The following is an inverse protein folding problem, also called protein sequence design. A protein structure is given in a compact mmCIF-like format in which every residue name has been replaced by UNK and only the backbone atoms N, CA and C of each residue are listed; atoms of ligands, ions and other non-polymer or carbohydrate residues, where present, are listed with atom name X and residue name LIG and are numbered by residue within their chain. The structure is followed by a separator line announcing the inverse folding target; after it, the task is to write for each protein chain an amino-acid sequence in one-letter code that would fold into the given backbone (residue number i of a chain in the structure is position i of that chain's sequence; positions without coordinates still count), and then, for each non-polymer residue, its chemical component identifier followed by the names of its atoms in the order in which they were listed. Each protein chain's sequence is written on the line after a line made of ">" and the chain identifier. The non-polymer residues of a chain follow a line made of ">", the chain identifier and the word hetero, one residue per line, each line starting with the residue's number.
data_IF_858834637773
#
_entry.id   IF_858834637773
#
_cell.length_a   1.000
_cell.length_b   1.000
_cell.length_c   1.000
_cell.angle_alpha   90.00
_cell.angle_beta   90.00
_cell.angle_gamma   90.00
#
_symmetry.space_group_name_H-M   'P 1'
#
loop_
_entity.id
_entity.type
_entity.pdbx_description
1 polymer ?
#
# COMPACT_ATOMS: atom_id res chain seq x y z
N UNK A 1 23.71 -8.45 14.41
CA UNK A 1 23.99 -8.85 15.34
C UNK A 1 22.79 -8.50 16.44
N UNK A 2 22.71 -9.97 17.73
CA UNK A 2 21.72 -9.42 18.69
C UNK A 2 21.69 -8.37 19.44
N UNK A 3 21.04 -7.85 19.60
CA UNK A 3 20.99 -6.46 20.27
C UNK A 3 20.39 -6.49 21.86
N UNK A 4 21.18 -6.80 22.76
CA UNK A 4 20.51 -6.96 23.83
C UNK A 4 20.86 -5.94 25.35
N UNK A 5 21.36 -4.71 24.91
CA UNK A 5 21.72 -3.61 25.55
C UNK A 5 20.89 -2.48 25.11
N UNK A 6 20.02 -1.35 25.51
CA UNK A 6 19.95 -0.16 25.26
C UNK A 6 20.92 0.81 24.63
N UNK A 7 22.43 0.44 25.41
CA UNK A 7 23.24 1.32 24.52
C UNK A 7 24.00 0.94 23.07
N UNK A 8 22.65 -0.24 22.48
CA UNK A 8 23.12 -0.48 20.93
C UNK A 8 21.78 -0.72 20.27
N UNK A 9 20.99 0.67 21.03
CA UNK A 9 20.20 1.16 20.11
C UNK A 9 20.95 2.33 19.03
N UNK A 10 20.21 2.55 18.22
CA UNK A 10 20.26 3.79 17.26
C UNK A 10 20.04 4.72 18.66
N UNK A 11 21.32 5.56 18.52
CA UNK A 11 21.31 6.94 18.87
C UNK A 11 20.61 8.09 18.39
N UNK A 12 19.71 8.16 17.69
CA UNK A 12 18.46 8.88 17.62
C UNK A 12 17.78 8.54 18.23
N UNK A 13 17.46 7.36 18.58
CA UNK A 13 16.28 7.30 18.89
C UNK A 13 16.07 7.14 20.41
N UNK A 14 14.80 8.12 20.69
CA UNK A 14 14.34 8.60 22.22
C UNK A 14 12.83 8.21 21.99
N UNK A 15 12.37 7.19 23.21
CA UNK A 15 11.04 7.30 23.16
C UNK A 15 10.55 8.33 23.90
N UNK A 16 10.74 9.52 24.38
CA UNK A 16 9.87 10.21 24.74
C UNK A 16 9.59 11.44 23.33
N UNK A 17 9.88 11.55 22.43
CA UNK A 17 9.76 12.11 21.24
C UNK A 17 8.54 11.70 21.03
N UNK A 18 8.07 10.31 21.06
CA UNK A 18 7.00 9.58 20.59
C UNK A 18 5.95 9.75 21.36
N UNK A 19 5.37 10.66 22.24
CA UNK A 19 4.55 11.49 23.29
C UNK A 19 3.73 12.09 22.58
N UNK A 20 3.99 13.23 21.47
CA UNK A 20 3.71 13.86 20.57
C UNK A 20 2.49 13.43 19.67
N UNK A 21 2.35 11.68 19.77
CA UNK A 21 1.34 11.09 18.96
C UNK A 21 -0.25 11.51 19.99
N UNK A 22 0.20 11.61 21.04
CA UNK A 22 -0.99 11.35 22.33
C UNK A 22 -1.50 12.47 22.12
N UNK A 23 -1.35 13.49 21.45
CA UNK A 23 -1.70 15.00 20.88
C UNK A 23 -2.11 15.23 19.30
N UNK A 24 -2.21 14.37 18.58
CA UNK A 24 -2.51 14.01 17.36
C UNK A 24 -4.05 13.70 17.31
N UNK A 25 -4.62 14.58 16.09
CA UNK A 25 -5.76 14.18 15.39
C UNK A 25 -5.64 12.61 14.95
N UNK A 26 -7.38 11.84 14.88
CA UNK A 26 -7.10 10.26 14.38
C UNK A 26 -6.59 10.85 13.03
N UNK A 27 -7.09 11.66 12.16
CA UNK A 27 -6.33 11.43 10.62
C UNK A 27 -4.71 11.63 10.35
N UNK A 28 -3.97 12.40 11.49
CA UNK A 28 -3.09 12.78 11.67
C UNK A 28 -1.86 11.44 12.20
N UNK A 29 -2.97 10.59 12.74
CA UNK A 29 -1.99 9.25 13.75
C UNK A 29 -2.07 8.46 12.21
N UNK A 30 -3.33 8.05 11.61
CA UNK A 30 -3.63 7.30 10.59
C UNK A 30 -2.84 7.31 10.06
N UNK A 31 -2.09 8.74 9.27
CA UNK A 31 -1.37 9.21 8.60
C UNK A 31 0.05 8.39 9.05
N UNK A 32 0.89 8.56 10.17
CA UNK A 32 1.61 8.33 10.74
C UNK A 32 2.02 6.49 10.71
N UNK A 33 0.55 5.87 10.45
CA UNK A 33 0.37 4.19 10.19
C UNK A 33 1.03 4.13 8.90
N UNK A 34 -0.02 4.92 7.75
CA UNK A 34 0.12 4.46 6.49
C UNK A 34 1.35 4.40 5.95
N UNK A 35 2.23 6.28 6.37
CA UNK A 35 3.47 6.25 5.55
C UNK A 35 4.66 5.23 6.13
N UNK A 36 4.09 4.61 7.24
CA UNK A 36 5.56 3.70 7.73
C UNK A 36 4.91 2.14 7.30
N UNK A 37 3.68 2.08 6.86
CA UNK A 37 3.92 0.91 6.20
C UNK A 37 3.77 1.12 4.83
N UNK A 38 4.09 2.25 3.96
CA UNK A 38 5.01 2.71 2.65
C UNK A 38 6.30 2.09 2.43
N UNK A 39 6.93 2.84 3.72
CA UNK A 39 8.23 2.58 3.79
C UNK A 39 8.52 1.14 4.21
N UNK A 40 8.27 0.22 4.71
CA UNK A 40 8.11 -1.07 5.09
C UNK A 40 8.02 -2.00 3.74
N UNK A 41 6.91 -1.51 2.74
CA UNK A 41 7.02 -2.17 1.41
C UNK A 41 8.16 -1.73 0.37
N UNK A 42 8.21 -0.69 0.47
CA UNK A 42 9.77 -0.38 -0.34
C UNK A 42 10.79 -0.14 0.60
N UNK A 43 11.04 -0.90 1.42
CA UNK A 43 12.15 -1.05 2.35
C UNK A 43 13.65 -1.19 1.30
N UNK A 44 13.81 -2.26 0.45
CA UNK A 44 14.62 -2.56 -0.22
C UNK A 44 14.82 -1.28 -1.70
N UNK A 45 14.58 -0.07 -1.59
CA UNK A 45 14.75 1.06 -2.18
C UNK A 45 14.77 2.48 -1.36
N UNK A 46 15.03 2.23 -0.09
CA UNK A 46 16.21 3.13 1.29
C UNK A 46 17.24 2.76 1.82
N UNK A 47 18.18 3.03 1.85
CA UNK A 47 19.63 3.26 2.44
C UNK A 47 19.28 3.14 4.03
N UNK A 48 19.78 2.77 4.58
CA UNK A 48 19.99 3.58 6.16
C UNK A 48 19.95 4.55 6.34
N UNK A 49 20.90 5.41 5.51
CA UNK A 49 20.53 6.87 5.82
C UNK A 49 19.20 7.04 5.72
N UNK A 50 18.57 7.10 4.72
CA UNK A 50 17.16 7.41 4.04
C UNK A 50 16.07 7.48 5.80
N UNK A 51 16.02 5.94 6.07
CA UNK A 51 15.55 5.50 7.24
C UNK A 51 15.92 6.28 8.59
N UNK A 52 17.01 6.23 8.42
CA UNK A 52 17.03 7.45 9.47
C UNK A 52 16.94 8.55 9.84
N UNK A 53 17.34 9.15 8.53
CA UNK A 53 16.79 10.94 8.64
C UNK A 53 15.05 10.66 8.99
N UNK A 54 14.26 9.57 7.95
CA UNK A 54 13.14 9.68 8.68
C UNK A 54 12.17 9.28 10.21
N UNK A 55 13.20 8.70 10.34
CA UNK A 55 13.27 7.86 11.44
C UNK A 55 13.35 8.84 12.81
N UNK A 56 14.23 10.05 12.74
CA UNK A 56 14.93 10.87 13.77
C UNK A 56 14.28 11.47 14.14
N UNK A 57 12.95 12.29 12.88
CA UNK A 57 11.67 12.82 13.68
C UNK A 57 10.71 11.92 13.75
N UNK A 58 10.04 11.49 14.77
CA UNK A 58 8.76 10.49 14.75
C UNK A 58 7.45 11.03 14.28
N UNK A 59 7.05 12.54 14.28
CA UNK A 59 6.03 12.74 13.67
C UNK A 59 6.40 13.51 12.08
N UNK A 60 5.95 12.91 11.14
CA UNK A 60 6.27 12.59 9.45
C UNK A 60 5.67 14.07 9.05
N UNK A 61 5.98 15.21 8.84
CA UNK A 61 5.28 16.04 8.43
C UNK A 61 5.28 16.29 7.23
N UNK A 62 4.34 15.62 6.10
CA UNK A 62 4.20 16.08 5.28
C UNK A 62 2.87 17.28 4.56
N UNK A 63 3.25 18.31 3.86
CA UNK A 63 1.91 19.49 3.63
C UNK A 63 0.87 18.54 2.66
N UNK A 64 0.65 17.52 2.17
CA UNK A 64 -0.10 16.75 1.44
C UNK A 64 0.36 16.02 0.57
N UNK A 65 0.27 14.65 1.31
CA UNK A 65 -0.24 13.38 0.18
C UNK A 65 -0.57 12.41 0.62
N UNK A 66 -2.27 12.09 0.02
CA UNK A 66 -2.64 11.25 0.15
C UNK A 66 -2.62 10.33 -1.28
N UNK A 67 -1.70 10.77 -1.34
CA UNK A 67 -1.08 10.25 -3.31
C UNK A 67 -0.48 9.28 -3.29
N UNK A 68 -0.65 7.91 -3.79
CA UNK A 68 -0.12 6.99 -4.22
C UNK A 68 0.61 6.03 -3.81
N UNK A 69 0.77 5.52 -3.62
CA UNK A 69 2.38 4.00 -3.55
C UNK A 69 2.53 4.29 -5.52
N UNK A 70 3.84 4.39 -5.40
CA UNK A 70 4.77 4.58 -7.06
C UNK A 70 5.37 3.50 -6.52
N UNK A 71 5.06 2.36 -7.19
CA UNK A 71 6.10 1.50 -7.29
C UNK A 71 6.62 1.59 -8.55
N UNK A 72 7.95 0.94 -8.57
CA UNK A 72 9.19 1.05 -9.55
C UNK A 72 10.14 0.00 -9.38
N UNK A 73 10.09 -1.19 -9.83
CA UNK A 73 11.25 -1.72 -9.92
C UNK A 73 11.46 -2.90 -11.80
N UNK A 74 11.89 -2.24 -12.42
CA UNK A 74 12.17 -2.77 -13.95
C UNK A 74 13.56 -3.54 -13.63
N UNK A 75 13.15 -5.11 -14.64
CA UNK A 75 14.43 -5.75 -14.74
C UNK A 75 13.95 -7.31 -16.14
N UNK A 76 13.05 -6.88 -17.10
CA UNK A 76 13.23 -7.91 -18.31
C UNK A 76 13.75 -9.32 -18.36
N UNK A 77 12.48 -9.67 -18.89
CA UNK A 77 12.81 -10.82 -20.40
C UNK A 77 11.39 -11.52 -20.51
N UNK A 78 11.06 -11.56 -22.00
CA UNK A 78 9.48 -11.61 -22.52
C UNK A 78 9.15 -13.64 -22.70
N UNK A 79 7.89 -13.34 -22.55
CA UNK A 79 7.48 -14.64 -23.76
C UNK A 79 5.74 -13.95 -24.02
N UNK A 80 5.43 -13.97 -24.98
CA UNK A 80 4.41 -13.02 -25.96
C UNK A 80 3.36 -12.83 -25.79
N UNK A 81 2.79 -14.07 -24.75
CA UNK A 81 1.25 -13.70 -24.12
C UNK A 81 1.03 -14.09 -22.77
N UNK A 82 0.51 -13.58 -22.00
CA UNK A 82 0.49 -13.27 -20.38
C UNK A 82 -1.02 -13.88 -20.40
N UNK A 83 -1.54 -14.56 -19.20
CA UNK A 83 -2.85 -14.99 -18.75
C UNK A 83 -4.09 -14.22 -19.20
N UNK A 84 -5.24 -14.78 -19.72
CA UNK A 84 -6.36 -14.75 -19.99
C UNK A 84 -7.40 -13.97 -18.98
N UNK A 85 -7.81 -13.29 -18.44
CA UNK A 85 -8.12 -12.95 -17.53
C UNK A 85 -9.54 -13.17 -17.75
N UNK A 86 -10.48 -13.84 -16.82
CA UNK A 86 -12.05 -14.25 -16.60
C UNK A 86 -13.10 -13.11 -16.57
N UNK A 87 -14.32 -13.62 -17.26
CA UNK A 87 -15.32 -12.59 -17.64
C UNK A 87 -16.74 -13.09 -16.77
N UNK A 88 -17.39 -12.50 -16.47
CA UNK A 88 -19.06 -12.99 -16.16
C UNK A 88 -19.68 -11.72 -16.80
N UNK A 89 -20.82 -12.48 -16.23
CA UNK A 89 -22.33 -11.48 -16.82
C UNK A 89 -22.32 -10.03 -17.03
N UNK A 90 -21.99 -9.25 -17.29
CA UNK A 90 -22.32 -8.04 -17.92
C UNK A 90 -21.08 -6.97 -17.24
N UNK A 91 -19.87 -7.84 -16.55
CA UNK A 91 -18.67 -7.54 -16.17
C UNK A 91 -17.53 -8.36 -16.91
N UNK A 92 -16.98 -7.94 -17.54
CA UNK A 92 -15.93 -8.27 -18.63
C UNK A 92 -14.28 -7.29 -18.46
N UNK A 93 -13.18 -8.00 -18.42
CA UNK A 93 -12.11 -7.19 -18.66
C UNK A 93 -12.24 -6.01 -20.28
N UNK A 94 -12.28 -5.21 -20.08
CA UNK A 94 -12.24 -4.37 -21.28
C UNK A 94 -11.87 -4.96 -22.62
N UNK A 95 -12.36 -5.30 -23.21
CA UNK A 95 -11.71 -6.07 -24.71
C UNK A 95 -10.99 -5.17 -25.24
N UNK A 96 -10.14 -5.96 -26.34
CA UNK A 96 -9.20 -5.03 -27.45
C UNK A 96 -10.24 -4.23 -28.20
N UNK A 97 -11.50 -5.01 -28.94
CA UNK A 97 -12.28 -4.34 -29.81
C UNK A 97 -13.44 -3.32 -28.96
N UNK A 98 -13.59 -3.18 -28.07
CA UNK A 98 -14.33 -2.20 -27.16
C UNK A 98 -13.20 -0.86 -27.11
N UNK A 99 -12.10 -1.03 -26.48
CA UNK A 99 -10.77 -0.44 -26.26
C UNK A 99 -10.81 0.60 -27.38
N UNK A 100 -10.89 -0.16 -29.36
CA UNK A 100 -10.52 0.07 -30.45
C UNK A 100 -11.47 1.38 -30.84
N UNK A 101 -12.77 0.73 -30.47
CA UNK A 101 -13.80 1.65 -31.09
C UNK A 101 -14.24 2.57 -29.91
N UNK A 102 -13.76 2.62 -28.98
CA UNK A 102 -13.82 4.27 -27.79
C UNK A 102 -12.71 4.87 -28.35
N UNK A 103 -11.85 4.20 -28.78
CA UNK A 103 -10.36 5.20 -29.67
C UNK A 103 -11.13 5.69 -30.77
N UNK A 104 -11.44 4.87 -31.69
CA UNK A 104 -12.01 5.53 -32.79
C UNK A 104 -13.15 6.67 -32.61
N UNK A 105 -14.04 6.70 -31.20
CA UNK A 105 -14.58 7.76 -30.92
C UNK A 105 -13.84 9.17 -30.75
N UNK A 106 -13.34 8.88 -30.06
CA UNK A 106 -12.33 9.62 -29.46
C UNK A 106 -11.63 10.24 -30.56
N UNK A 107 -10.82 9.74 -31.65
CA UNK A 107 -10.47 10.05 -32.92
C UNK A 107 -11.53 11.05 -33.81
N UNK A 108 -12.76 10.41 -34.00
CA UNK A 108 -13.53 11.01 -34.40
C UNK A 108 -13.99 12.51 -34.06
N UNK A 109 -14.11 12.51 -32.97
CA UNK A 109 -14.40 13.41 -31.92
C UNK A 109 -12.92 15.09 -31.90
N UNK A 110 -11.78 14.18 -31.65
CA UNK A 110 -10.64 14.90 -32.22
C UNK A 110 -10.52 15.97 -33.29
N UNK A 111 -10.72 14.94 -34.17
CA UNK A 111 -10.87 15.09 -35.87
C UNK A 111 -12.20 16.22 -36.02
N UNK A 112 -12.96 16.00 -35.37
CA UNK A 112 -13.89 17.32 -35.32
C UNK A 112 -13.89 18.35 -34.62
N UNK A 113 -12.55 18.68 -33.75
CA UNK A 113 -12.09 20.04 -33.05
C UNK A 113 -11.02 20.36 -33.80
N UNK A 114 -10.15 19.27 -34.96
CA UNK A 114 -9.05 19.58 -35.55
C UNK A 114 -8.85 20.68 -36.92
N UNK A 115 -10.13 21.45 -36.49
CA UNK A 115 -9.72 22.35 -38.05
C UNK A 115 -9.05 23.72 -37.49
N UNK A 116 -8.40 23.48 -36.71
CA UNK A 116 -7.18 24.63 -35.94
C UNK A 116 -5.79 23.57 -35.30
N UNK A 117 -4.69 23.15 -35.76
CA UNK A 117 -3.40 23.77 -36.22
C UNK A 117 -3.01 22.56 -34.96
N UNK A 118 -1.80 22.09 -35.72
CA UNK A 118 -0.54 21.81 -34.90
C UNK A 118 -0.76 20.31 -34.23
N UNK A 119 -1.25 19.40 -33.61
CA UNK A 119 -1.31 18.19 -33.01
C UNK A 119 -1.32 16.97 -34.01
N UNK A 120 -0.70 17.28 -35.23
CA UNK A 120 -0.54 15.85 -36.63
C UNK A 120 0.04 14.62 -35.83
N UNK A 121 1.70 15.59 -35.49
CA UNK A 121 2.69 14.56 -34.86
C UNK A 121 2.88 13.90 -34.26
N UNK A 122 1.87 14.47 -32.67
CA UNK A 122 2.14 13.92 -31.56
C UNK A 122 1.32 12.81 -31.44
N UNK A 123 -0.43 12.69 -32.02
CA UNK A 123 -1.27 11.85 -32.49
C UNK A 123 -0.38 10.61 -33.58
N UNK A 124 0.29 10.73 -33.91
CA UNK A 124 1.20 9.50 -34.97
C UNK A 124 2.05 8.93 -34.04
N UNK A 125 3.08 9.15 -33.09
CA UNK A 125 4.02 8.94 -32.57
C UNK A 125 3.73 8.07 -31.03
N UNK A 126 2.74 8.41 -30.36
CA UNK A 126 2.31 7.75 -29.55
C UNK A 126 1.54 6.26 -29.73
N UNK A 127 1.61 6.22 -30.91
CA UNK A 127 0.26 5.34 -31.25
C UNK A 127 0.31 4.31 -31.58
N UNK A 128 2.01 3.49 -31.52
CA UNK A 128 2.17 2.21 -31.83
C UNK A 128 2.29 0.97 -30.79
N UNK A 129 0.94 0.18 -30.74
CA UNK A 129 0.72 -1.09 -30.71
C UNK A 129 1.18 -1.89 -29.11
N UNK A 130 0.24 -2.00 -28.58
CA UNK A 130 -0.12 -3.60 -28.00
C UNK A 130 -1.69 -2.97 -27.13
N UNK A 131 -2.09 -4.52 -27.37
CA UNK A 131 -3.36 -4.62 -26.72
C UNK A 131 -3.76 -4.81 -25.21
N UNK A 132 -4.42 -3.62 -24.73
CA UNK A 132 -4.60 -2.95 -23.16
C UNK A 132 -4.56 -4.13 -22.57
N UNK A 133 -5.25 -5.56 -22.48
CA UNK A 133 -5.41 -6.83 -21.61
C UNK A 133 -4.33 -8.11 -22.12
N UNK A 134 -3.61 -7.55 -22.89
CA UNK A 134 -2.21 -8.18 -23.17
C UNK A 134 -0.94 -7.86 -22.49
N UNK A 135 -1.46 -6.80 -21.17
CA UNK A 135 -0.04 -6.37 -20.39
C UNK A 135 1.07 -6.95 -20.57
N UNK A 136 2.49 -6.64 -20.94
CA UNK A 136 3.37 -7.30 -20.93
C UNK A 136 3.47 -7.28 -19.09
N UNK A 137 4.39 -8.74 -18.67
CA UNK A 137 4.65 -8.61 -17.85
C UNK A 137 5.40 -7.36 -17.36
N UNK A 138 5.57 -6.33 -18.02
CA UNK A 138 6.45 -5.00 -17.13
C UNK A 138 5.60 -4.47 -16.96
N UNK A 139 4.32 -4.18 -17.33
CA UNK A 139 3.39 -3.77 -17.30
C UNK A 139 2.08 -4.00 -16.29
N UNK A 140 2.44 -5.19 -15.64
CA UNK A 140 1.59 -5.79 -15.02
C UNK A 140 2.01 -5.07 -13.25
N UNK A 141 3.29 -4.45 -12.95
CA UNK A 141 3.94 -4.31 -11.98
C UNK A 141 2.72 -3.08 -11.49
N UNK A 142 1.45 -2.62 -12.02
CA UNK A 142 0.76 -2.01 -11.71
C UNK A 142 -0.67 -1.99 -10.60
N UNK A 143 0.11 -2.44 -9.43
CA UNK A 143 -0.67 -2.55 -8.09
C UNK A 143 -1.94 -3.80 -7.81
N UNK A 144 -1.91 -4.76 -8.92
CA UNK A 144 -3.11 -5.47 -9.09
C UNK A 144 -4.32 -4.91 -9.52
N UNK A 145 -4.31 -3.68 -10.38
CA UNK A 145 -5.45 -2.68 -10.56
C UNK A 145 -6.05 -3.86 -12.26
N UNK A 146 -6.90 -3.62 -13.18
CA UNK A 146 -7.67 -3.81 -13.71
C UNK A 146 -8.73 -3.15 -14.44
N UNK A 147 -8.51 -2.85 -15.89
CA UNK A 147 -9.76 -1.96 -16.42
C UNK A 147 -10.77 -3.04 -16.82
N UNK A 148 -11.98 -2.54 -16.31
CA UNK A 148 -13.04 -3.23 -16.58
C UNK A 148 -14.43 -2.51 -17.56
N UNK A 149 -15.18 -2.87 -18.53
CA UNK A 149 -16.26 -3.38 -19.06
C UNK A 149 -17.44 -3.15 -17.92
N UNK A 150 -18.67 -2.28 -17.69
CA UNK A 150 -19.31 -2.79 -16.93
C UNK A 150 -20.68 -2.79 -17.99
N UNK A 151 -21.66 -3.24 -17.87
CA UNK A 151 -23.08 -3.17 -18.82
C UNK A 151 -24.13 -2.48 -17.76
N UNK A 152 -24.39 -1.33 -17.83
CA UNK A 152 -25.46 -0.76 -17.06
C UNK A 152 -26.70 -0.60 -17.36
N UNK A 153 -26.94 -1.44 -18.46
CA UNK A 153 -28.42 -2.03 -18.69
C UNK A 153 -28.87 -3.00 -18.02
N UNK A 154 -28.38 -3.84 -17.51
CA UNK A 154 -28.17 -5.20 -16.01
C UNK A 154 -28.86 -4.24 -14.70
N UNK A 155 -28.99 -5.12 -14.22
CA UNK A 155 -29.79 -5.06 -12.71
C UNK A 155 -28.62 -4.99 -12.16
N UNK A 156 -28.37 -4.56 -10.95
CA UNK A 156 -27.58 -3.71 -10.06
C UNK A 156 -26.52 -5.13 -9.37
N UNK A 157 -27.79 -5.78 -8.86
CA UNK A 157 -27.30 -7.39 -8.90
C UNK A 157 -26.49 -8.11 -8.58
N UNK A 158 -27.37 -8.48 -10.74
CA UNK A 158 -26.40 -8.85 -11.25
C UNK A 158 -25.22 -8.35 -11.60
N UNK A 159 -24.96 -7.36 -12.00
CA UNK A 159 -23.53 -6.72 -11.79
C UNK A 159 -22.77 -6.65 -10.75
N UNK A 160 -23.14 -6.83 -9.66
CA UNK A 160 -22.59 -6.91 -8.11
C UNK A 160 -22.20 -8.65 -7.72
N UNK A 161 -23.01 -9.42 -8.47
CA UNK A 161 -22.92 -11.06 -8.53
C UNK A 161 -21.78 -11.13 -9.41
N UNK A 162 -21.41 -10.83 -10.47
CA UNK A 162 -20.49 -10.72 -11.38
C UNK A 162 -19.26 -10.09 -10.59
N UNK A 163 -19.43 -9.17 -10.41
CA UNK A 163 -18.23 -8.56 -9.65
C UNK A 163 -17.84 -9.59 -8.56
N UNK A 164 -18.66 -9.86 -7.69
CA UNK A 164 -17.83 -11.42 -6.60
C UNK A 164 -17.69 -12.22 -7.23
N UNK A 165 -17.67 -12.88 -7.97
CA UNK A 165 -17.02 -13.98 -8.61
C UNK A 165 -15.76 -13.73 -9.45
N UNK A 166 -15.75 -12.17 -9.99
CA UNK A 166 -14.41 -12.38 -10.98
C UNK A 166 -13.35 -11.64 -10.31
N UNK A 167 -13.70 -10.94 -9.32
CA UNK A 167 -12.53 -9.96 -8.39
C UNK A 167 -11.23 -11.59 -8.03
N UNK A 168 -12.13 -12.34 -7.75
CA UNK A 168 -10.80 -13.47 -6.96
C UNK A 168 -10.51 -14.34 -7.68
N UNK A 169 -11.40 -14.26 -9.27
CA UNK A 169 -10.55 -14.89 -10.10
C UNK A 169 -9.72 -14.01 -10.66
N UNK A 170 -9.26 -13.20 -10.91
CA UNK A 170 -8.54 -11.86 -11.82
C UNK A 170 -7.29 -11.77 -10.59
N UNK A 171 -7.38 -11.58 -8.98
CA UNK A 171 -6.75 -11.83 -8.44
C UNK A 171 -5.63 -13.03 -8.93
N UNK A 172 -5.69 -14.74 -8.82
CA UNK A 172 -5.23 -15.73 -8.79
C UNK A 172 -4.78 -15.79 -10.39
N UNK A 173 -5.58 -15.19 -11.40
CA UNK A 173 -4.93 -15.21 -12.66
C UNK A 173 -3.45 -14.21 -12.91
N UNK A 174 -3.59 -13.18 -11.87
CA UNK A 174 -2.44 -11.97 -11.68
C UNK A 174 -1.51 -12.48 -11.13
N UNK A 175 -1.77 -13.51 -9.66
CA UNK A 175 -0.84 -13.77 -9.17
C UNK A 175 -0.72 -12.65 -7.81
N UNK A 176 -1.43 -12.48 -7.13
CA UNK A 176 -1.83 -11.07 -6.44
C UNK A 176 -2.63 -11.64 -4.85
N UNK A 177 -1.39 -11.65 -4.11
CA UNK A 177 -1.84 -11.62 -2.58
C UNK A 177 -2.87 -11.61 -1.85
N UNK A 178 -3.88 -12.23 -1.79
CA UNK A 178 -5.06 -11.14 -1.14
C UNK A 178 -4.58 -10.80 0.21
N UNK A 179 -4.26 -9.52 0.54
CA UNK A 179 -4.19 -8.81 2.12
C UNK A 179 -5.07 -9.76 3.03
N UNK A 180 -4.16 -9.51 3.97
CA UNK A 180 -4.71 -10.29 5.61
C UNK A 180 -6.05 -9.71 5.64
N UNK A 181 -6.86 -10.58 6.20
CA UNK A 181 -8.28 -9.56 7.01
C UNK A 181 -7.69 -8.17 7.41
N UNK A 182 -9.30 -7.43 8.02
CA UNK A 182 -8.43 -6.02 8.71
C UNK A 182 -8.67 -6.80 9.45
N UNK A 183 -8.17 -5.97 10.79
CA UNK A 183 -7.96 -6.10 12.38
C UNK A 183 -9.51 -6.25 12.71
N UNK A 184 -10.19 -6.81 13.32
CA UNK A 184 -11.81 -6.58 13.70
C UNK A 184 -12.47 -5.54 14.66
N UNK A 185 -11.34 -4.94 15.88
CA UNK A 185 -11.67 -3.87 15.98
C UNK A 185 -12.04 -2.58 15.51
N UNK A 186 -12.54 -1.39 16.09
CA UNK A 186 -12.95 -0.26 15.58
C UNK A 186 -11.90 0.51 15.63
N UNK A 187 -11.65 1.53 14.64
CA UNK A 187 -10.62 2.94 14.78
C UNK A 187 -9.89 3.06 16.23
N UNK A 188 -11.36 3.52 16.96
CA UNK A 188 -11.16 3.77 18.30
C UNK A 188 -10.77 3.24 19.43
N UNK A 189 -10.92 1.61 19.56
CA UNK A 189 -10.09 0.82 20.50
C UNK A 189 -8.17 0.35 19.65
N UNK A 190 -8.46 0.24 17.92
CA UNK A 190 -6.69 0.16 17.87
C UNK A 190 -6.26 1.52 18.24
N UNK A 191 -6.73 2.73 18.28
CA UNK A 191 -6.07 3.99 18.19
C UNK A 191 -5.67 3.77 19.53
N UNK A 192 -6.84 3.87 20.91
CA UNK A 192 -5.76 3.26 22.19
C UNK A 192 -4.62 2.63 22.25
N UNK A 193 -5.14 1.19 21.57
CA UNK A 193 -3.75 0.46 21.49
C UNK A 193 -2.78 0.41 20.87
N UNK A 194 -2.55 1.77 20.09
CA UNK A 194 -1.58 2.02 19.43
C UNK A 194 -0.93 2.72 20.02
N UNK A 195 -1.44 3.86 20.93
CA UNK A 195 -0.87 4.59 21.95
C UNK A 195 -0.57 3.81 23.26
N UNK A 196 -1.34 3.11 23.83
CA UNK A 196 -1.03 2.34 25.06
C UNK A 196 0.19 1.39 24.57
N UNK A 197 0.26 0.66 23.83
CA UNK A 197 0.96 -0.58 23.14
C UNK A 197 2.79 0.38 22.34
N UNK A 198 2.53 1.44 22.39
CA UNK A 198 3.65 2.34 21.78
C UNK A 198 4.36 1.76 20.86
N UNK A 199 2.91 1.35 19.74
CA UNK A 199 3.06 0.74 18.46
C UNK A 199 4.70 1.43 17.49
N UNK A 200 3.79 2.78 17.09
CA UNK A 200 4.98 3.33 16.09
C UNK A 200 5.91 3.37 16.57
N UNK A 201 6.57 3.81 18.18
CA UNK A 201 7.96 3.79 18.09
C UNK A 201 8.66 2.27 18.01
N UNK A 202 7.70 0.95 18.33
CA UNK A 202 7.96 -0.69 18.28
C UNK A 202 8.58 -0.47 16.76
N UNK A 203 7.70 -0.35 15.49
CA UNK A 203 8.05 -0.03 14.16
C UNK A 203 9.06 0.05 13.98
N UNK A 204 9.40 1.68 14.66
CA UNK A 204 10.25 2.22 14.11
C UNK A 204 11.44 1.45 14.95
N UNK A 205 11.85 0.73 15.57
CA UNK A 205 12.89 0.21 16.25
C UNK A 205 12.88 -1.59 15.53
N UNK A 206 11.86 -1.87 14.87
CA UNK A 206 11.93 -3.26 14.57
C UNK A 206 12.40 -2.61 12.63
N UNK A 207 11.83 -1.88 12.20
CA UNK A 207 12.55 -1.44 11.00
C UNK A 207 13.53 -0.97 10.89
N UNK A 208 14.48 -0.05 11.58
CA UNK A 208 16.02 0.13 11.79
C UNK A 208 16.76 -1.39 11.81
N UNK A 209 15.83 -2.04 13.05
CA UNK A 209 16.81 -3.75 13.19
C UNK A 209 17.02 -4.63 11.95
N UNK A 210 16.01 -4.70 11.16
CA UNK A 210 15.97 -5.50 9.84
C UNK A 210 16.98 -4.83 8.72
N UNK A 211 16.69 -3.36 9.34
CA UNK A 211 17.86 -2.71 7.75
C UNK A 211 19.71 -2.64 8.32
N UNK A 212 19.72 -2.85 9.46
CA UNK A 212 21.12 -3.27 10.34
C UNK A 212 21.55 -4.57 10.10
N UNK A 213 20.46 -5.67 9.67
CA UNK A 213 20.58 -7.14 10.06
C UNK A 213 20.94 -7.29 11.43
N UNK A 214 20.38 -6.55 12.05
CA UNK A 214 20.22 -6.85 13.65
C UNK A 214 19.07 -7.10 14.24
N UNK A 215 19.08 -8.16 15.44
CA UNK A 215 17.92 -8.32 16.04
C UNK A 215 17.81 -8.03 17.08
N UNK A 216 16.40 -7.28 18.11
CA UNK A 216 16.38 -6.64 19.03
C UNK A 216 15.76 -7.67 19.78
N UNK A 217 16.67 -7.93 21.60
CA UNK A 217 15.68 -8.94 22.28
C UNK A 217 14.68 -8.24 23.01
N UNK A 218 13.44 -9.06 23.04
CA UNK A 218 11.89 -8.26 23.47
C UNK A 218 12.55 -7.67 24.65
N UNK A 219 13.30 -8.24 25.58
CA UNK A 219 13.66 -7.48 26.77
C UNK A 219 13.91 -6.23 26.79
N UNK A 220 14.79 -6.25 25.56
CA UNK A 220 15.29 -4.52 25.35
C UNK A 220 14.08 -3.97 24.96
N UNK A 221 13.42 -4.52 24.02
CA UNK A 221 12.20 -3.21 23.59
C UNK A 221 11.22 -3.23 24.80
N UNK A 222 11.11 -4.09 25.90
CA UNK A 222 10.22 -3.91 26.55
C UNK A 222 10.78 -2.72 27.76
N UNK A 223 11.93 -2.80 27.85
CA UNK A 223 12.84 -2.18 28.63
C UNK A 223 12.69 -0.49 27.84
N UNK A 224 12.67 -0.34 26.92
CA UNK A 224 12.78 0.55 26.16
C UNK A 224 11.83 1.78 25.81
N UNK A 225 10.57 0.69 25.54
CA UNK A 225 9.28 1.26 25.41
C UNK A 225 8.97 1.74 26.59
N UNK A 226 8.81 0.91 27.54
CA UNK A 226 8.04 0.67 28.52
C UNK A 226 9.09 0.52 30.35
N UNK A 227 9.88 2.08 30.04
CA UNK A 227 10.29 1.68 31.73
C UNK A 227 9.82 2.02 32.75
N UNK A 228 9.09 2.10 32.64
CA UNK A 228 8.17 2.01 33.86
C UNK A 228 7.90 0.62 34.68
N UNK A 229 7.74 -0.89 33.38
CA UNK A 229 7.34 -2.04 33.75
C UNK A 229 5.96 -1.84 33.53
N UNK A 230 5.19 -0.98 32.70
CA UNK A 230 3.89 -1.40 32.43
C UNK A 230 3.41 -2.60 31.60
N UNK A 231 4.71 -3.02 30.19
CA UNK A 231 4.29 -4.58 29.65
C UNK A 231 6.12 -5.16 30.16
N UNK A 232 6.20 -6.34 29.74
CA UNK A 232 7.07 -7.07 29.49
C UNK A 232 8.03 -7.93 28.33
N UNK A 233 8.99 -8.52 28.50
CA UNK A 233 9.08 -9.72 27.24
C UNK A 233 8.10 -10.31 26.52
N UNK A 234 7.73 -10.87 27.47
CA UNK A 234 6.60 -11.45 27.17
C UNK A 234 4.70 -10.89 26.34
N UNK A 235 4.77 -9.83 26.90
CA UNK A 235 4.12 -9.17 26.65
C UNK A 235 3.89 -8.45 24.97
N UNK A 236 5.62 -8.21 24.97
CA UNK A 236 5.87 -7.66 23.22
C UNK A 236 5.44 -9.22 23.02
N UNK A 237 6.25 -10.30 22.44
CA UNK A 237 6.21 -11.28 22.37
C UNK A 237 4.73 -11.78 21.88
N UNK A 238 4.12 -11.88 22.59
CA UNK A 238 2.94 -12.40 22.51
C UNK A 238 1.42 -11.74 22.37
N UNK A 239 1.70 -10.34 22.31
CA UNK A 239 0.61 -9.52 22.30
C UNK A 239 1.04 -8.52 21.29
N UNK A 240 1.80 -7.62 21.94
CA UNK A 240 2.27 -6.17 21.38
C UNK A 240 2.65 -6.66 19.66
N UNK A 241 3.51 -7.09 19.36
CA UNK A 241 4.09 -7.69 18.00
C UNK A 241 2.85 -8.18 17.67
N UNK A 242 2.53 -9.15 17.44
CA UNK A 242 0.96 -9.76 16.54
C UNK A 242 -0.24 -8.64 16.75
N UNK A 243 0.04 -7.56 17.34
CA UNK A 243 -0.99 -6.43 17.32
C UNK A 243 -0.54 -5.67 16.12
N UNK A 244 0.82 -5.45 16.56
CA UNK A 244 1.81 -4.03 15.28
C UNK A 244 1.00 -5.01 13.93
N UNK A 245 1.74 -6.34 13.81
CA UNK A 245 1.68 -7.02 12.38
C UNK A 245 0.07 -7.06 11.91
N UNK A 246 -0.67 -7.12 12.20
CA UNK A 246 -2.27 -7.26 12.46
C UNK A 246 -3.15 -5.90 11.83
N UNK A 247 -2.27 -4.37 12.31
CA UNK A 247 -2.75 -2.82 12.21
C UNK A 247 -1.63 -2.57 11.05
N UNK A 248 -0.39 -3.18 10.90
CA UNK A 248 0.51 -2.34 9.96
C UNK A 248 0.10 -3.65 8.39
N UNK A 249 -0.64 -3.46 7.81
CA UNK A 249 -1.25 -4.29 6.25
C UNK A 249 -2.32 -3.24 5.60
N UNK A 250 -2.17 -3.39 4.35
CA UNK A 250 -3.48 -2.58 3.56
C UNK A 250 -4.98 -2.47 4.03
N UNK A 251 -5.11 -3.80 4.15
CA UNK A 251 -6.29 -3.83 4.49
C UNK A 251 -7.24 -3.39 5.93
N UNK A 252 -6.03 -3.51 6.82
CA UNK A 252 -6.39 -2.46 8.19
C UNK A 252 -6.80 -1.03 8.11
N UNK A 253 -5.49 -0.64 7.74
CA UNK A 253 -5.33 0.52 7.34
C UNK A 253 -6.88 1.25 6.62
N UNK A 254 -6.95 0.51 5.62
CA UNK A 254 -8.31 1.04 4.22
C UNK A 254 -9.35 1.04 5.21
N UNK A 255 -9.74 0.00 6.18
CA UNK A 255 -10.89 0.11 7.08
C UNK A 255 -10.56 1.16 8.03
N UNK A 256 -9.80 1.46 8.92
CA UNK A 256 -9.33 2.90 9.54
C UNK A 256 -9.84 4.01 8.78
N UNK A 257 -8.96 4.36 7.54
CA UNK A 257 -9.79 5.41 6.86
C UNK A 257 -11.09 5.41 5.99
N UNK A 258 -11.72 4.83 6.28
CA UNK A 258 -13.21 4.78 5.77
C UNK A 258 -14.38 4.88 6.78
N UNK A 259 -13.76 4.56 8.50
CA UNK A 259 -14.38 4.23 9.66
C UNK A 259 -14.26 5.72 10.18
N UNK A 260 -13.07 6.60 9.54
CA UNK A 260 -13.10 8.25 10.20
C UNK A 260 -13.16 9.28 9.01
N UNK A 261 -13.04 9.11 7.41
CA UNK A 261 -13.68 10.07 6.94
C UNK A 261 -15.91 9.69 7.04
#
# INVERSE_FOLDING_TARGET
>A
MRINKKSQLPSYFDADKYKAFSVLDDESLLQQLVKRLDIKSDYEMYDIEDINNILMEPVILEPNALHTLEDHKMKVESELLGPRLSSYVGVRPMELVTAFHLYKRCKEFSDSIDNNSELSFFSKFWMKQRHINTIPQEILDNDGSIYVEIDLDLDDKLIIDSLSRLIPEWRKEMGVLVSEEPVNSSWAVSRAKILDYKIIPLFDLLAWSEKTNNSITNGVLAVTLFPDGEYDSINIAQTIKPFLDKIFNFSSTEKFKREIS
#
